data_IF_935347522704
#
_entry.id   IF_935347522704
#
_cell.length_a   1.000
_cell.length_b   1.000
_cell.length_c   1.000
_cell.angle_alpha   90.00
_cell.angle_beta   90.00
_cell.angle_gamma   90.00
#
_symmetry.space_group_name_H-M   'P 1'
#
loop_
_entity.id
_entity.type
_entity.pdbx_description
1 polymer ?
#
# COMPACT_ATOMS: atom_id res chain seq x y z
N UNK A 1 -2.07 18.38 13.45
CA UNK A 1 -1.49 18.13 11.74
C UNK A 1 -0.40 16.78 12.05
N UNK A 2 0.82 17.65 12.21
CA UNK A 2 1.91 16.49 12.28
C UNK A 2 2.19 14.97 12.61
N UNK A 3 1.46 14.93 13.42
CA UNK A 3 1.29 13.38 13.98
C UNK A 3 0.36 12.25 12.99
N UNK A 4 -0.43 12.88 12.20
CA UNK A 4 -1.19 12.39 11.60
C UNK A 4 -0.56 12.56 10.27
N UNK A 5 0.51 13.21 9.97
CA UNK A 5 1.66 12.90 8.91
C UNK A 5 2.32 11.86 8.97
N UNK A 6 2.87 12.01 10.10
CA UNK A 6 4.04 10.81 11.03
C UNK A 6 3.04 9.35 10.80
N UNK A 7 1.93 9.34 11.33
CA UNK A 7 1.27 7.93 11.17
C UNK A 7 0.89 7.67 9.90
N UNK A 8 0.77 8.89 8.41
CA UNK A 8 0.48 8.55 7.51
C UNK A 8 1.54 7.88 6.41
N UNK A 9 2.51 8.54 6.86
CA UNK A 9 3.78 8.42 6.50
C UNK A 9 4.06 6.56 6.70
N UNK A 10 3.95 6.38 8.26
CA UNK A 10 4.27 5.01 8.79
C UNK A 10 3.49 3.68 7.56
N UNK A 11 2.24 4.34 7.62
CA UNK A 11 1.18 3.33 6.65
C UNK A 11 1.77 3.34 5.16
N UNK A 12 2.28 4.83 4.45
CA UNK A 12 2.68 4.35 3.32
C UNK A 12 3.78 3.41 3.05
N UNK A 13 4.71 3.67 4.36
CA UNK A 13 6.04 2.66 4.03
C UNK A 13 5.93 0.97 4.22
N UNK A 14 4.39 0.93 5.05
CA UNK A 14 4.45 -0.79 5.43
C UNK A 14 4.10 -1.35 4.10
N UNK A 15 3.68 -1.14 2.63
CA UNK A 15 2.89 -2.37 2.15
C UNK A 15 3.91 -2.87 0.96
N UNK A 16 5.01 -3.05 1.01
CA UNK A 16 5.80 -3.55 0.37
C UNK A 16 6.14 -4.92 0.92
N UNK A 17 6.05 -5.81 1.65
CA UNK A 17 6.55 -6.49 2.04
C UNK A 17 6.04 -7.86 1.05
N UNK A 18 7.22 -8.42 0.27
CA UNK A 18 6.98 -9.77 -0.50
C UNK A 18 6.91 -10.88 0.92
N UNK A 19 6.04 -11.51 1.15
CA UNK A 19 5.71 -12.44 2.29
C UNK A 19 6.11 -13.81 1.27
N UNK A 20 5.37 -13.56 0.08
CA UNK A 20 5.64 -15.02 -1.02
C UNK A 20 6.90 -15.19 -1.92
N UNK A 21 8.30 -14.38 -1.36
CA UNK A 21 9.48 -14.75 -2.02
C UNK A 21 9.58 -13.96 -3.38
N UNK A 22 8.70 -13.84 -4.42
CA UNK A 22 8.99 -13.99 -5.66
C UNK A 22 9.14 -11.57 -5.70
N UNK A 23 10.83 -11.97 -5.90
CA UNK A 23 11.36 -10.77 -5.91
C UNK A 23 12.79 -10.95 -6.96
N UNK A 24 12.49 -11.61 -8.48
CA UNK A 24 13.57 -11.24 -9.18
C UNK A 24 14.69 -9.93 -9.32
N UNK A 25 13.85 -8.79 -9.18
CA UNK A 25 14.12 -7.55 -9.27
C UNK A 25 15.83 -7.65 -7.99
N UNK A 26 15.93 -8.35 -7.06
CA UNK A 26 16.62 -8.58 -6.28
C UNK A 26 18.07 -9.22 -6.59
N UNK A 27 18.09 -9.99 -7.70
CA UNK A 27 19.14 -10.97 -8.31
C UNK A 27 20.72 -10.22 -8.54
N UNK A 28 21.69 -10.92 -8.26
CA UNK A 28 23.15 -10.03 -8.41
C UNK A 28 23.04 -9.31 -7.23
N UNK A 29 22.44 -8.22 -6.86
CA UNK A 29 22.73 -7.27 -5.48
C UNK A 29 22.32 -8.44 -4.11
N UNK A 30 21.79 -8.84 -4.36
CA UNK A 30 20.68 -9.39 -2.91
C UNK A 30 20.21 -8.80 -2.31
N UNK A 31 20.03 -7.29 -2.58
CA UNK A 31 19.66 -6.12 -1.36
C UNK A 31 17.79 -6.84 -1.76
N UNK A 32 17.68 -6.49 -0.47
CA UNK A 32 15.88 -6.27 -0.42
C UNK A 32 15.52 -5.19 -0.92
N UNK A 33 14.16 -4.41 -1.50
CA UNK A 33 13.99 -3.40 -1.95
C UNK A 33 12.83 -2.86 -0.95
N UNK A 34 13.83 -3.12 -0.10
CA UNK A 34 12.53 -2.11 1.59
C UNK A 34 13.32 -0.35 1.89
N UNK A 35 14.05 0.63 0.79
CA UNK A 35 14.50 1.47 0.51
C UNK A 35 15.22 1.92 2.15
N UNK A 36 15.72 1.04 3.01
CA UNK A 36 16.68 1.16 4.09
C UNK A 36 17.65 0.35 3.95
N UNK A 37 18.87 0.78 3.86
CA UNK A 37 20.26 -0.01 3.62
C UNK A 37 20.69 -1.35 4.90
N UNK A 38 21.64 -2.17 4.53
CA UNK A 38 21.90 -3.60 5.24
C UNK A 38 22.01 -2.81 6.64
N UNK A 39 21.63 -3.49 8.00
CA UNK A 39 22.40 -4.07 9.18
C UNK A 39 23.98 -4.08 8.88
N UNK A 40 24.99 -3.14 9.65
CA UNK A 40 26.18 -3.08 9.63
C UNK A 40 27.08 -4.08 10.66
N UNK A 41 26.21 -4.33 11.94
CA UNK A 41 26.54 -5.41 12.52
C UNK A 41 27.05 -6.87 12.08
N UNK A 42 27.73 -7.47 12.56
CA UNK A 42 27.40 -9.24 11.99
C UNK A 42 26.23 -9.53 11.91
N UNK A 43 26.23 -10.83 11.08
CA UNK A 43 25.07 -11.54 10.46
C UNK A 43 24.86 -12.47 11.81
N UNK A 44 24.21 -12.58 12.52
CA UNK A 44 23.23 -13.27 13.71
C UNK A 44 22.79 -15.16 13.12
N UNK A 45 23.50 -15.19 11.58
CA UNK A 45 23.19 -16.31 10.99
C UNK A 45 24.55 -16.74 9.93
N UNK A 46 24.24 -17.85 9.68
CA UNK A 46 25.58 -18.68 8.76
C UNK A 46 24.79 -19.74 7.68
N UNK A 47 25.65 -19.46 6.92
CA UNK A 47 25.69 -20.94 5.59
C UNK A 47 26.40 -22.22 5.99
N UNK A 48 25.89 -23.73 6.22
CA UNK A 48 26.49 -24.59 6.18
C UNK A 48 25.87 -25.51 5.25
N UNK A 49 27.00 -26.44 4.68
CA UNK A 49 26.49 -27.18 3.32
C UNK A 49 26.80 -28.74 4.10
N UNK A 50 26.38 -29.88 3.68
CA UNK A 50 26.73 -31.33 3.42
C UNK A 50 26.84 -31.68 1.66
N UNK A 51 28.04 -31.94 1.68
CA UNK A 51 28.26 -32.59 0.17
C UNK A 51 27.14 -33.84 -0.49
N UNK A 52 26.62 -34.41 -1.31
CA UNK A 52 25.93 -35.50 -1.34
C UNK A 52 26.98 -36.19 -2.23
N UNK A 53 26.64 -37.51 -2.49
CA UNK A 53 27.32 -38.55 -3.13
C UNK A 53 27.98 -37.80 -5.26
N UNK A 54 28.68 -38.54 -5.85
CA UNK A 54 29.19 -37.97 -6.70
C UNK A 54 27.57 -38.19 -7.42
N UNK A 55 27.55 -36.62 -8.36
CA UNK A 55 25.50 -36.63 -9.11
C UNK A 55 24.53 -36.67 -8.40
N UNK A 56 24.64 -36.59 -6.63
CA UNK A 56 23.72 -36.00 -6.12
C UNK A 56 23.84 -34.43 -6.10
N UNK A 57 22.57 -33.69 -5.25
CA UNK A 57 22.53 -32.28 -4.85
C UNK A 57 23.46 -32.39 -3.25
N UNK A 58 24.10 -31.00 -3.60
CA UNK A 58 24.71 -30.93 -1.87
C UNK A 58 22.65 -30.12 -0.84
N UNK A 59 23.13 -30.65 0.27
CA UNK A 59 21.96 -30.05 1.22
C UNK A 59 22.95 -28.85 1.76
N UNK A 60 22.07 -27.70 1.76
CA UNK A 60 22.46 -26.40 2.04
C UNK A 60 21.88 -25.95 3.13
N UNK A 61 22.39 -25.83 4.56
CA UNK A 61 21.69 -25.45 5.40
C UNK A 61 21.64 -23.84 5.93
N UNK A 62 20.58 -23.06 6.23
CA UNK A 62 20.76 -21.46 6.23
C UNK A 62 20.21 -21.33 8.30
N UNK A 63 21.45 -21.16 8.80
CA UNK A 63 21.21 -21.50 10.26
C UNK A 63 21.11 -20.04 11.06
N UNK A 64 20.43 -20.11 12.54
CA UNK A 64 20.58 -18.62 13.41
C UNK A 64 22.08 -19.17 14.43
N UNK A 65 22.80 -18.56 14.81
CA UNK A 65 23.74 -18.96 15.46
C UNK A 65 23.42 -17.94 17.10
N UNK A 66 22.65 -17.49 16.87
CA UNK A 66 22.43 -16.33 18.41
C UNK A 66 21.20 -17.56 19.15
N UNK A 67 20.35 -18.19 18.36
CA UNK A 67 19.11 -18.62 18.57
C UNK A 67 17.81 -17.24 18.01
N UNK A 68 18.03 -16.59 17.61
CA UNK A 68 16.97 -15.37 17.18
C UNK A 68 16.84 -16.10 16.02
N UNK A 69 15.37 -15.33 15.23
CA UNK A 69 15.03 -16.12 13.86
C UNK A 69 14.98 -15.14 12.96
N UNK A 70 15.16 -15.80 11.89
CA UNK A 70 14.92 -14.94 10.46
C UNK A 70 13.25 -15.07 9.49
N UNK A 71 13.18 -14.25 9.55
CA UNK A 71 11.57 -14.30 8.69
C UNK A 71 11.52 -14.52 6.88
N UNK A 72 12.63 -14.38 6.68
CA UNK A 72 12.97 -14.25 5.37
C UNK A 72 14.50 -14.65 4.81
N UNK A 73 14.44 -15.27 3.58
CA UNK A 73 16.38 -15.05 2.90
C UNK A 73 16.11 -14.74 1.81
N UNK A 74 17.68 -14.24 1.09
CA UNK A 74 17.36 -15.35 -0.32
C UNK A 74 18.88 -16.04 -0.20
N UNK A 75 19.08 -16.64 -1.04
CA UNK A 75 20.26 -17.67 -1.51
C UNK A 75 20.37 -17.58 -2.94
N UNK A 76 21.69 -17.36 -3.26
CA UNK A 76 22.30 -17.54 -4.90
C UNK A 76 23.53 -18.36 -4.72
N UNK A 77 23.91 -19.04 -5.20
CA UNK A 77 25.55 -20.11 -5.45
C UNK A 77 25.87 -19.00 -6.56
N UNK A 78 27.39 -18.71 -6.38
CA UNK A 78 28.35 -18.00 -7.61
C UNK A 78 29.57 -17.89 -7.60
N UNK A 79 29.94 -18.36 -8.96
CA UNK A 79 31.26 -18.37 -8.80
C UNK A 79 32.25 -17.46 -8.71
N UNK A 80 33.32 -17.04 -7.87
CA UNK A 80 34.15 -16.23 -7.64
C UNK A 80 34.35 -14.61 -8.77
N UNK A 81 33.45 -13.72 -8.02
CA UNK A 81 33.48 -12.35 -8.74
C UNK A 81 33.12 -12.85 -10.66
N UNK A 82 32.41 -14.01 -10.43
CA UNK A 82 31.59 -14.68 -11.84
C UNK A 82 30.13 -14.34 -11.73
N UNK A 83 29.22 -15.29 -12.07
CA UNK A 83 27.70 -15.14 -12.85
C UNK A 83 27.50 -15.93 -11.73
N UNK A 84 26.09 -16.61 -11.45
CA UNK A 84 25.22 -17.10 -11.03
C UNK A 84 25.55 -18.71 -11.28
N UNK A 85 25.33 -19.54 -10.24
CA UNK A 85 26.21 -21.01 -10.72
C UNK A 85 25.35 -22.13 -10.42
N UNK A 86 24.90 -23.21 -10.83
CA UNK A 86 24.20 -24.21 -10.79
C UNK A 86 22.74 -24.15 -10.36
N UNK A 87 21.93 -25.17 -9.96
CA UNK A 87 20.48 -24.76 -9.54
C UNK A 87 19.65 -25.63 -8.29
N UNK A 88 18.83 -24.80 -7.87
CA UNK A 88 18.24 -24.81 -6.02
C UNK A 88 16.94 -25.46 -6.81
N UNK A 89 17.21 -26.44 -5.91
CA UNK A 89 15.26 -27.37 -5.55
C UNK A 89 15.07 -27.32 -4.26
N UNK A 90 13.98 -27.46 -3.26
CA UNK A 90 13.23 -27.20 -2.04
C UNK A 90 13.41 -28.85 -1.60
N UNK A 91 13.51 -28.85 -0.46
CA UNK A 91 13.36 -30.44 0.35
C UNK A 91 11.71 -30.08 1.61
N UNK A 92 11.39 -31.74 1.55
CA UNK A 92 9.85 -31.44 1.99
C UNK A 92 9.79 -30.54 2.87
N UNK A 93 8.69 -30.03 3.46
CA UNK A 93 8.23 -29.41 4.65
C UNK A 93 9.21 -28.15 4.44
N UNK A 94 9.57 -28.07 3.52
CA UNK A 94 10.92 -26.70 3.30
C UNK A 94 10.72 -25.93 1.89
N UNK A 95 9.20 -25.21 2.14
CA UNK A 95 8.63 -24.96 0.65
C UNK A 95 9.53 -23.15 0.44
N UNK A 96 10.26 -23.21 -1.14
CA UNK A 96 10.82 -22.13 -1.21
C UNK A 96 9.92 -21.63 -2.36
N UNK A 97 10.47 -20.73 -3.06
CA UNK A 97 10.36 -19.51 -3.89
C UNK A 97 11.48 -19.74 -4.66
N UNK A 98 11.56 -20.25 -6.45
CA UNK A 98 12.20 -20.50 -7.45
C UNK A 98 12.95 -19.15 -7.98
N UNK A 99 13.81 -18.58 -7.69
CA UNK A 99 14.39 -17.45 -8.39
C UNK A 99 14.44 -17.54 -9.55
N UNK A 100 14.45 -17.21 -11.12
CA UNK A 100 15.43 -17.30 -12.11
C UNK A 100 16.20 -16.09 -12.10
N UNK A 101 17.17 -15.62 -11.83
CA UNK A 101 18.92 -15.17 -11.82
C UNK A 101 19.12 -15.14 -12.90
N UNK A 102 19.84 -13.85 -13.35
CA UNK A 102 20.82 -13.52 -14.87
C UNK A 102 20.57 -14.85 -16.20
N UNK A 103 19.47 -15.10 -16.10
CA UNK A 103 18.67 -15.97 -17.22
C UNK A 103 18.76 -17.05 -17.70
N UNK A 104 19.08 -18.31 -15.97
CA UNK A 104 19.24 -19.59 -15.72
C UNK A 104 18.06 -19.77 -14.56
N UNK A 105 17.91 -21.05 -14.75
CA UNK A 105 16.23 -21.53 -14.14
C UNK A 105 16.66 -22.01 -13.13
N UNK A 106 15.98 -21.63 -12.08
CA UNK A 106 16.48 -21.84 -10.60
C UNK A 106 17.80 -21.53 -9.83
N UNK A 107 18.44 -20.52 -10.11
CA UNK A 107 19.65 -19.78 -9.98
C UNK A 107 19.86 -19.74 -8.75
N UNK A 108 18.75 -18.83 -8.34
CA UNK A 108 19.04 -18.32 -6.69
C UNK A 108 17.37 -18.79 -6.06
N UNK A 109 17.17 -18.77 -4.74
CA UNK A 109 16.19 -19.02 -4.13
C UNK A 109 15.58 -18.02 -2.85
N UNK A 110 14.16 -17.85 -2.42
CA UNK A 110 13.84 -17.35 -1.18
C UNK A 110 13.12 -18.12 -0.92
N UNK A 111 11.98 -17.26 0.35
CA UNK A 111 11.80 -18.26 1.30
C UNK A 111 9.78 -17.74 0.71
N UNK A 112 9.13 -18.62 0.83
CA UNK A 112 7.53 -19.20 0.32
C UNK A 112 7.16 -18.24 1.61
N UNK A 113 7.44 -18.05 2.20
CA UNK A 113 6.29 -17.32 3.21
C UNK A 113 7.33 -16.83 4.76
N UNK A 114 6.57 -15.92 5.38
CA UNK A 114 7.28 -14.92 6.39
C UNK A 114 7.16 -15.41 7.92
N UNK A 115 6.96 -17.23 8.05
CA UNK A 115 6.73 -17.53 9.04
C UNK A 115 7.83 -17.72 10.02
N UNK A 116 8.71 -17.22 11.07
CA UNK A 116 9.85 -17.01 11.89
C UNK A 116 10.34 -18.77 11.96
N UNK A 117 11.66 -18.98 11.18
CA UNK A 117 12.25 -19.71 11.05
C UNK A 117 13.77 -19.75 12.11
N UNK A 118 14.32 -20.41 12.75
CA UNK A 118 15.78 -20.54 13.19
C UNK A 118 16.77 -21.53 12.18
N UNK A 119 16.23 -22.67 11.88
CA UNK A 119 17.12 -23.17 10.51
C UNK A 119 15.99 -23.37 9.00
N UNK A 120 17.00 -23.61 7.95
CA UNK A 120 15.81 -23.64 6.57
C UNK A 120 17.01 -24.69 6.04
N UNK A 121 16.41 -25.64 5.38
CA UNK A 121 17.17 -26.50 4.24
C UNK A 121 16.81 -26.68 3.03
N UNK A 122 17.93 -26.56 1.81
CA UNK A 122 17.67 -26.68 0.53
C UNK A 122 18.70 -27.31 -0.37
N UNK A 123 18.32 -27.91 -0.90
CA UNK A 123 18.84 -28.50 -2.64
C UNK A 123 19.78 -27.69 -3.40
N UNK A 124 20.97 -27.99 -3.67
CA UNK A 124 21.62 -27.34 -4.59
C UNK A 124 22.66 -28.33 -5.31
N UNK A 125 21.89 -28.51 -6.92
CA UNK A 125 23.22 -29.13 -8.28
C UNK A 125 24.12 -28.00 -8.66
N UNK A 126 25.51 -29.05 -8.17
CA UNK A 126 26.21 -27.90 -9.23
C UNK A 126 26.27 -28.25 -10.99
N UNK A 127 26.75 -26.87 -11.77
CA UNK A 127 26.73 -27.46 -13.03
C UNK A 127 27.62 -28.78 -13.76
N UNK A 128 26.96 -29.06 -14.24
CA UNK A 128 27.71 -30.22 -15.35
C UNK A 128 29.40 -30.30 -15.42
N UNK A 129 29.99 -29.19 -16.20
CA UNK A 129 31.61 -28.72 -15.45
C UNK A 129 31.44 -27.73 -14.52
N UNK A 130 32.09 -27.78 -13.53
CA UNK A 130 32.40 -26.66 -12.40
C UNK A 130 33.13 -25.95 -13.30
N UNK A 131 33.55 -24.37 -12.75
CA UNK A 131 33.97 -23.20 -13.23
C UNK A 131 35.88 -23.39 -12.32
N UNK A 132 36.50 -22.90 -13.19
CA UNK A 132 38.09 -22.95 -12.74
C UNK A 132 38.17 -22.52 -11.45
N UNK A 133 36.95 -21.77 -11.07
CA UNK A 133 36.93 -20.60 -9.80
C UNK A 133 36.04 -21.85 -8.54
N UNK A 134 36.37 -21.13 -7.16
CA UNK A 134 35.43 -21.20 -6.07
C UNK A 134 34.65 -20.89 -6.20
N UNK A 135 33.21 -21.67 -5.86
CA UNK A 135 31.85 -21.48 -6.05
C UNK A 135 31.62 -21.16 -3.96
N UNK A 136 31.34 -19.66 -3.92
CA UNK A 136 30.42 -19.57 -2.82
C UNK A 136 28.94 -19.29 -2.76
N UNK A 137 28.22 -20.38 -1.60
CA UNK A 137 26.98 -20.20 -1.18
C UNK A 137 27.17 -17.72 -1.38
N UNK A 138 26.15 -17.56 -1.29
CA UNK A 138 25.75 -15.97 -0.51
C UNK A 138 24.55 -16.28 -0.12
N UNK A 139 24.34 -15.60 0.75
CA UNK A 139 22.50 -15.26 1.37
C UNK A 139 22.36 -13.83 1.90
N UNK A 140 21.37 -13.70 1.77
CA UNK A 140 20.55 -12.57 2.73
C UNK A 140 19.65 -12.85 3.81
N UNK A 141 19.85 -12.08 4.73
CA UNK A 141 18.93 -13.11 5.58
C UNK A 141 18.06 -11.71 6.40
N UNK A 142 16.80 -11.69 6.44
CA UNK A 142 15.70 -11.23 6.97
C UNK A 142 15.17 -11.15 8.04
N UNK A 143 15.38 -10.41 9.17
CA UNK A 143 15.27 -10.58 10.66
C UNK A 143 13.81 -9.80 10.79
N UNK A 144 13.77 -8.49 10.33
CA UNK A 144 12.83 -7.55 10.12
C UNK A 144 12.64 -6.94 9.23
N UNK A 145 11.79 -6.44 8.79
CA UNK A 145 11.57 -5.24 7.34
C UNK A 145 12.70 -4.56 7.58
N UNK A 146 12.95 -3.41 8.11
CA UNK A 146 14.43 -2.93 8.58
C UNK A 146 15.91 -3.68 8.95
N UNK A 147 15.47 -4.61 9.60
CA UNK A 147 16.84 -5.46 9.63
C UNK A 147 17.24 -6.54 9.10
N UNK A 148 18.15 -6.22 8.50
CA UNK A 148 18.66 -7.46 7.33
C UNK A 148 20.45 -7.39 7.22
N UNK A 149 20.90 -8.65 6.89
CA UNK A 149 22.27 -8.67 6.79
C UNK A 149 22.37 -9.31 5.31
N UNK A 150 23.06 -8.78 4.12
CA UNK A 150 23.91 -9.15 2.94
C UNK A 150 24.86 -9.53 2.64
N UNK A 151 25.74 -10.15 1.70
CA UNK A 151 26.78 -10.98 1.63
C UNK A 151 27.40 -11.97 2.64
N UNK A 152 26.42 -12.70 3.57
CA UNK A 152 26.43 -13.76 4.00
C UNK A 152 27.14 -14.96 3.37
N UNK A 153 28.40 -15.38 3.78
CA UNK A 153 29.01 -15.89 2.52
C UNK A 153 29.09 -17.67 3.14
N UNK A 154 29.86 -18.49 2.51
CA UNK A 154 30.31 -19.83 2.32
C UNK A 154 30.72 -20.81 1.34
N UNK A 155 32.00 -20.70 0.91
CA UNK A 155 32.85 -21.27 0.29
C UNK A 155 32.80 -22.51 0.21
N UNK A 156 32.53 -23.54 -1.07
CA UNK A 156 33.01 -25.06 -1.25
C UNK A 156 34.23 -24.97 -0.38
N UNK A 157 34.53 -25.94 -0.11
CA UNK A 157 35.93 -26.15 0.65
C UNK A 157 36.32 -27.26 -0.06
N UNK A 158 37.42 -26.81 -1.06
CA UNK A 158 38.38 -27.52 -1.83
C UNK A 158 39.28 -28.66 -0.49
N UNK A 159 38.78 -29.95 -1.52
CA UNK A 159 38.47 -30.91 -0.26
C UNK A 159 39.91 -31.40 0.51
N UNK A 160 39.64 -31.06 1.86
CA UNK A 160 40.14 -31.77 2.57
C UNK A 160 39.46 -31.82 4.14
N UNK A 161 39.40 -33.33 4.50
CA UNK A 161 38.51 -33.39 5.73
C UNK A 161 39.19 -32.84 6.96
N UNK A 162 38.06 -32.61 8.01
CA UNK A 162 38.10 -33.12 9.31
C UNK A 162 37.29 -32.11 10.57
N UNK A 163 36.34 -32.87 10.70
CA UNK A 163 35.49 -33.06 12.01
C UNK A 163 35.78 -31.60 13.07
N UNK A 164 34.54 -31.27 13.88
CA UNK A 164 33.60 -30.16 14.04
C UNK A 164 34.38 -30.26 16.44
N UNK A 165 34.13 -29.14 16.65
CA UNK A 165 34.39 -28.31 18.21
C UNK A 165 32.88 -27.83 18.59
N UNK A 166 32.96 -28.61 19.95
CA UNK A 166 31.94 -27.96 20.79
C UNK A 166 32.31 -27.38 22.40
N UNK A 167 31.32 -26.27 22.43
CA UNK A 167 31.23 -26.57 24.13
C UNK A 167 30.14 -25.08 24.58
N UNK A 168 29.45 -24.86 25.31
CA UNK A 168 28.64 -24.71 26.96
C UNK A 168 27.93 -23.01 26.21
N UNK A 169 26.90 -22.59 27.36
CA UNK A 169 26.72 -21.59 27.58
C UNK A 169 26.72 -21.47 28.89
N UNK A 170 26.63 -19.99 29.43
CA UNK A 170 26.20 -19.67 30.71
C UNK A 170 25.63 -18.47 31.27
N UNK A 171 24.07 -18.64 31.21
CA UNK A 171 23.75 -18.36 32.53
C UNK A 171 23.38 -16.65 33.64
N UNK A 172 22.91 -15.88 32.81
CA UNK A 172 21.65 -14.99 33.28
C UNK A 172 21.96 -14.13 34.66
N UNK A 173 21.09 -13.41 35.42
CA UNK A 173 20.71 -12.33 35.87
C UNK A 173 20.77 -11.18 36.95
N UNK A 174 20.22 -9.63 37.15
CA UNK A 174 19.91 -8.76 38.35
C UNK A 174 19.17 -7.83 37.63
N UNK A 175 17.70 -7.19 38.10
CA UNK A 175 17.29 -6.61 39.05
C UNK A 175 17.57 -5.53 39.02
N UNK A 176 17.16 -4.17 39.75
CA UNK A 176 16.40 -4.03 40.34
C UNK A 176 15.09 -2.94 40.04
N UNK A 177 13.87 -2.30 40.26
CA UNK A 177 13.04 -1.62 40.30
C UNK A 177 13.61 0.00 40.65
N UNK A 178 12.74 1.07 40.35
CA UNK A 178 12.27 2.02 41.58
C UNK A 178 10.95 2.65 40.89
N UNK A 179 10.84 3.73 42.48
CA UNK A 179 9.15 4.48 42.44
C UNK A 179 9.88 5.45 43.18
N UNK A 180 9.07 6.72 43.30
CA UNK A 180 7.60 6.77 43.11
C UNK A 180 7.51 8.79 42.46
N UNK A 181 6.28 9.27 42.41
CA UNK A 181 5.37 9.63 43.36
C UNK A 181 3.92 10.26 42.89
N UNK A 182 3.17 10.21 43.54
CA UNK A 182 2.05 11.64 43.25
C UNK A 182 1.86 12.76 43.55
N UNK A 183 0.89 13.81 42.98
CA UNK A 183 0.82 14.86 43.60
C UNK A 183 -1.26 14.76 43.20
N UNK A 184 -2.75 15.31 43.88
CA UNK A 184 -3.54 15.57 43.75
C UNK A 184 -4.04 16.58 43.73
N UNK A 185 -5.09 16.93 42.76
CA UNK A 185 -6.04 17.94 42.72
C UNK A 185 -7.34 17.55 42.50
N UNK A 186 -8.96 18.62 43.24
CA UNK A 186 -9.98 18.62 43.58
C UNK A 186 -10.45 19.48 42.85
N UNK A 187 -11.79 18.98 42.10
CA UNK A 187 -12.67 19.81 41.32
C UNK A 187 -13.29 21.12 41.67
N UNK A 188 -13.88 22.06 40.50
CA UNK A 188 -14.58 23.21 40.58
C UNK A 188 -15.84 22.69 40.05
N UNK A 189 -16.89 23.26 40.23
CA UNK A 189 -18.19 22.96 39.70
C UNK A 189 -18.95 23.95 38.65
N UNK A 190 -19.41 23.66 37.41
CA UNK A 190 -20.38 24.12 36.53
C UNK A 190 -20.08 25.13 36.07
N UNK A 191 -20.71 25.16 34.66
CA UNK A 191 -21.83 25.62 34.13
C UNK A 191 -22.64 24.16 33.39
N UNK A 192 -23.50 24.30 33.19
CA UNK A 192 -24.91 23.51 32.75
C UNK A 192 -24.34 24.23 31.27
N UNK A 193 -24.18 22.58 30.45
CA UNK A 193 -24.09 22.71 28.88
C UNK A 193 -25.32 23.12 27.70
N UNK A 194 -24.85 23.82 26.71
CA UNK A 194 -25.98 24.39 25.99
C UNK A 194 -26.74 22.69 25.34
N UNK A 195 -27.87 23.30 24.55
CA UNK A 195 -28.44 22.05 24.29
C UNK A 195 -27.72 21.41 22.82
N UNK A 196 -28.24 19.84 22.80
CA UNK A 196 -27.44 19.46 21.81
C UNK A 196 -27.72 20.09 20.44
N UNK A 197 -26.41 20.50 19.61
CA UNK A 197 -26.56 21.18 18.27
C UNK A 197 -25.46 20.70 17.21
N UNK A 198 -25.54 19.49 16.41
CA UNK A 198 -25.11 18.43 15.26
C UNK A 198 -23.77 19.21 14.94
N UNK A 199 -22.59 19.42 15.41
CA UNK A 199 -21.51 20.03 15.25
C UNK A 199 -21.36 20.54 13.74
N UNK A 200 -21.67 21.87 13.61
CA UNK A 200 -20.91 22.79 12.20
C UNK A 200 -19.86 21.81 11.84
N UNK A 201 -18.90 21.91 12.53
CA UNK A 201 -17.51 21.08 12.32
C UNK A 201 -17.51 19.93 11.57
N UNK A 202 -18.61 18.55 12.01
CA UNK A 202 -18.53 17.13 11.27
C UNK A 202 -19.48 17.45 9.31
N UNK A 203 -19.74 18.61 9.67
CA UNK A 203 -20.34 19.09 8.13
C UNK A 203 -19.12 19.34 7.72
N UNK A 204 -17.97 20.42 7.91
CA UNK A 204 -17.34 20.52 7.05
C UNK A 204 -16.32 19.61 6.89
N UNK A 205 -15.87 18.69 7.60
CA UNK A 205 -15.28 17.85 7.81
C UNK A 205 -15.58 16.56 6.34
N UNK A 206 -17.38 16.57 6.56
CA UNK A 206 -17.20 15.70 5.76
C UNK A 206 -17.67 15.89 4.42
N UNK A 207 -17.87 17.15 3.67
CA UNK A 207 -17.82 17.69 2.56
C UNK A 207 -16.74 18.38 2.26
N UNK A 208 -15.54 17.99 2.93
CA UNK A 208 -14.10 18.31 2.32
C UNK A 208 -13.76 17.04 2.10
N UNK A 209 -14.00 15.91 2.71
CA UNK A 209 -13.83 14.81 2.73
C UNK A 209 -14.78 13.86 0.71
N UNK A 210 -15.81 14.18 0.81
CA UNK A 210 -16.61 14.15 0.02
C UNK A 210 -15.87 14.81 -1.27
N UNK A 211 -15.09 16.12 -1.43
CA UNK A 211 -14.37 16.62 -2.31
C UNK A 211 -13.29 15.81 -2.76
N UNK A 212 -12.65 15.29 -1.66
CA UNK A 212 -11.67 14.44 -1.87
C UNK A 212 -11.60 12.96 -2.46
N UNK A 213 -12.84 12.26 -2.10
CA UNK A 213 -12.74 11.13 -2.87
C UNK A 213 -13.43 10.97 -4.31
N UNK A 214 -14.27 11.85 -4.77
CA UNK A 214 -14.58 12.57 -5.98
C UNK A 214 -13.61 12.64 -6.96
N UNK A 215 -12.57 13.74 -6.38
CA UNK A 215 -11.05 14.07 -7.02
C UNK A 215 -10.32 12.81 -7.04
N UNK A 216 -9.99 12.32 -5.98
CA UNK A 216 -9.38 11.01 -6.15
C UNK A 216 -10.01 10.14 -7.28
N UNK A 217 -11.14 9.83 -7.56
CA UNK A 217 -11.44 9.21 -8.81
C UNK A 217 -11.06 9.35 -10.53
N UNK A 218 -11.03 10.86 -10.73
CA UNK A 218 -10.79 11.50 -11.44
C UNK A 218 -9.20 11.43 -11.81
N UNK A 219 -8.06 11.67 -10.48
CA UNK A 219 -6.91 11.31 -10.99
C UNK A 219 -6.48 10.35 -11.77
N UNK A 220 -7.23 9.10 -11.49
CA UNK A 220 -7.01 8.13 -12.57
C UNK A 220 -7.13 8.35 -14.18
N UNK A 221 -7.59 9.15 -14.34
CA UNK A 221 -8.07 9.57 -15.60
C UNK A 221 -7.59 10.78 -16.01
N UNK A 222 -7.31 11.96 -15.51
CA UNK A 222 -5.92 13.33 -15.89
C UNK A 222 -4.58 12.53 -15.96
N UNK A 223 -4.03 12.12 -15.24
CA UNK A 223 -2.44 11.57 -15.06
C UNK A 223 -2.25 10.44 -16.37
N UNK A 224 -3.44 9.73 -16.86
CA UNK A 224 -3.39 8.96 -18.10
C UNK A 224 -3.43 9.80 -19.27
N UNK A 225 -3.53 10.55 -19.18
CA UNK A 225 -3.91 12.06 -20.66
C UNK A 225 -2.86 12.52 -20.24
N UNK A 226 -2.25 13.12 -18.94
CA UNK A 226 -1.03 14.38 -19.17
C UNK A 226 -0.05 13.87 -18.87
N UNK A 227 0.56 12.76 -18.14
CA UNK A 227 1.93 12.28 -18.36
C UNK A 227 2.48 11.66 -18.92
N UNK A 228 3.80 11.64 -19.64
CA UNK A 228 4.34 10.36 -20.25
C UNK A 228 4.16 9.02 -19.71
N UNK A 229 4.23 8.07 -20.78
CA UNK A 229 4.23 6.78 -20.31
C UNK A 229 5.19 5.48 -19.29
N UNK A 230 5.81 6.92 -18.25
CA UNK A 230 6.81 6.47 -17.40
C UNK A 230 6.72 5.95 -16.59
N UNK A 231 7.60 4.71 -15.70
CA UNK A 231 7.82 4.38 -14.51
C UNK A 231 7.04 4.99 -13.44
N UNK A 232 7.89 6.23 -13.14
CA UNK A 232 7.44 7.61 -12.78
C UNK A 232 6.03 8.01 -12.44
N UNK A 233 4.93 8.53 -13.65
CA UNK A 233 3.64 8.44 -13.85
C UNK A 233 2.56 7.16 -13.05
N UNK A 234 3.30 6.02 -13.11
CA UNK A 234 2.45 5.30 -12.63
C UNK A 234 2.72 5.18 -11.27
N UNK A 235 3.52 5.34 -10.80
CA UNK A 235 4.28 5.60 -9.34
C UNK A 235 3.06 6.36 -8.90
N UNK A 236 3.46 8.13 -8.89
CA UNK A 236 2.87 9.19 -8.84
C UNK A 236 1.05 9.26 -8.95
N UNK A 237 0.71 8.28 -9.65
CA UNK A 237 -1.11 8.25 -9.82
C UNK A 237 -1.40 7.20 -8.30
N UNK A 238 -0.34 5.96 -8.03
CA UNK A 238 -0.90 5.16 -6.82
C UNK A 238 -0.41 5.73 -5.73
N UNK A 239 0.18 7.11 -5.61
CA UNK A 239 0.72 7.66 -3.95
C UNK A 239 -0.12 8.32 -3.92
N UNK A 240 -0.63 9.24 -5.38
CA UNK A 240 -1.68 10.33 -4.89
C UNK A 240 -3.05 9.66 -4.44
N UNK A 241 -3.19 8.29 -4.89
CA UNK A 241 -4.77 8.05 -4.37
C UNK A 241 -4.40 7.54 -3.21
N UNK A 242 -3.64 6.68 -2.77
CA UNK A 242 -3.33 6.47 -1.14
C UNK A 242 -3.28 7.46 -0.12
N UNK A 243 -2.52 8.76 -0.66
CA UNK A 243 -2.47 10.11 -0.02
C UNK A 243 -4.15 10.86 0.07
N UNK A 244 -4.87 10.44 -0.98
CA UNK A 244 -6.37 11.06 -1.04
C UNK A 244 -7.39 10.39 0.37
N UNK A 245 -7.05 9.01 0.28
CA UNK A 245 -7.93 7.97 1.09
C UNK A 245 -7.48 8.14 2.33
N UNK A 246 -6.20 8.55 2.70
CA UNK A 246 -5.65 8.60 3.88
C UNK A 246 -5.87 10.46 4.66
N UNK A 247 -6.05 11.37 3.66
CA UNK A 247 -6.58 12.47 4.55
C UNK A 247 -7.76 12.36 4.55
N UNK A 248 -8.77 11.39 3.90
CA UNK A 248 -10.21 11.46 4.13
C UNK A 248 -10.28 10.87 5.38
N UNK A 249 -9.98 9.47 5.69
CA UNK A 249 -9.80 8.61 6.90
C UNK A 249 -9.72 9.41 8.16
N UNK A 250 -8.97 10.54 7.63
CA UNK A 250 -7.98 11.40 8.65
C UNK A 250 -9.52 12.94 9.44
N UNK A 251 -10.34 12.80 8.62
CA UNK A 251 -11.57 13.43 8.17
C UNK A 251 -12.29 13.17 9.04
N UNK A 252 -12.55 11.80 8.56
CA UNK A 252 -14.27 10.61 9.40
C UNK A 252 -13.41 10.11 10.00
N UNK A 253 -12.52 10.18 11.01
CA UNK A 253 -12.38 9.40 12.58
C UNK A 253 -12.20 10.89 13.01
N UNK A 254 -12.21 12.18 12.71
CA UNK A 254 -12.01 13.88 13.41
C UNK A 254 -13.70 13.99 13.65
N UNK A 255 -14.09 13.53 12.41
CA UNK A 255 -15.77 13.85 12.44
C UNK A 255 -16.15 13.15 13.78
N UNK A 256 -16.23 11.70 13.99
CA UNK A 256 -16.39 10.66 14.79
C UNK A 256 -15.77 11.24 16.26
N UNK A 257 -15.11 11.09 16.87
CA UNK A 257 -14.26 11.93 17.77
C UNK A 257 -15.03 12.98 18.39
N UNK A 258 -15.33 14.04 16.91
CA UNK A 258 -16.42 15.05 17.69
C UNK A 258 -17.76 15.23 18.06
N UNK A 259 -18.07 14.04 16.97
CA UNK A 259 -19.71 13.18 17.44
C UNK A 259 -19.95 12.71 18.69
N UNK A 260 -19.05 11.84 19.15
CA UNK A 260 -18.66 11.58 20.57
C UNK A 260 -18.30 12.19 21.89
N UNK A 261 -17.28 13.68 21.45
CA UNK A 261 -17.31 14.65 22.46
C UNK A 261 -17.61 15.53 22.65
N UNK A 262 -18.99 15.66 21.87
CA UNK A 262 -20.09 16.55 22.13
C UNK A 262 -21.38 16.40 22.21
N UNK A 263 -21.98 15.09 22.90
CA UNK A 263 -22.70 14.17 23.05
C UNK A 263 -23.87 14.52 22.12
N UNK A 264 -23.76 14.54 20.61
CA UNK A 264 -24.55 15.42 19.82
C UNK A 264 -24.54 14.30 18.46
N UNK A 265 -24.46 12.61 18.63
CA UNK A 265 -24.54 11.72 18.19
C UNK A 265 -25.53 10.61 18.17
N UNK A 266 -26.66 11.27 16.90
CA UNK A 266 -27.67 10.08 17.09
C UNK A 266 -26.98 8.89 16.93
N UNK A 267 -27.76 7.69 17.05
CA UNK A 267 -26.71 6.04 16.86
C UNK A 267 -26.94 6.18 15.46
N UNK A 268 -27.93 6.90 14.91
CA UNK A 268 -27.59 6.84 12.75
C UNK A 268 -25.79 6.95 12.54
N UNK A 269 -25.71 8.49 13.08
CA UNK A 269 -24.51 9.03 12.85
C UNK A 269 -23.49 8.31 13.02
N UNK A 270 -23.14 7.82 14.45
CA UNK A 270 -22.05 6.76 14.35
C UNK A 270 -21.82 5.88 13.83
N UNK A 271 -23.01 4.82 13.46
CA UNK A 271 -22.95 3.87 12.46
C UNK A 271 -22.66 4.41 11.24
N UNK A 272 -23.24 5.42 10.33
CA UNK A 272 -22.73 5.61 8.85
C UNK A 272 -21.06 6.53 9.08
N UNK A 273 -20.38 6.86 9.77
CA UNK A 273 -19.16 6.97 10.02
C UNK A 273 -18.25 6.12 10.13
N UNK A 274 -18.98 4.97 10.73
CA UNK A 274 -18.03 3.59 11.33
C UNK A 274 -17.95 2.77 10.35
N UNK A 275 -19.31 3.05 8.97
CA UNK A 275 -19.63 2.37 7.71
C UNK A 275 -18.29 3.13 6.76
N UNK A 276 -18.46 4.16 7.05
CA UNK A 276 -17.38 5.20 5.76
C UNK A 276 -15.70 5.07 6.01
N UNK A 277 -15.67 4.52 7.70
CA UNK A 277 -14.22 4.86 7.97
C UNK A 277 -13.83 2.84 7.42
N UNK A 278 -14.85 2.08 7.56
CA UNK A 278 -13.93 0.86 7.63
C UNK A 278 -14.14 1.03 5.63
N UNK A 279 -14.90 1.88 4.85
CA UNK A 279 -14.73 1.95 3.21
C UNK A 279 -13.52 2.43 2.64
N UNK A 280 -13.30 3.19 3.56
CA UNK A 280 -11.75 4.00 3.73
C UNK A 280 -10.80 2.86 3.96
N UNK A 281 -11.27 1.85 5.00
CA UNK A 281 -9.48 1.05 4.84
C UNK A 281 -9.59 0.04 4.01
N UNK A 282 -11.25 -0.34 3.55
CA UNK A 282 -11.22 -0.96 2.07
C UNK A 282 -10.49 -0.29 1.46
N UNK A 283 -10.44 0.72 1.08
CA UNK A 283 -10.02 1.44 -0.24
C UNK A 283 -8.52 1.57 -0.09
N UNK A 284 -8.32 1.79 0.80
CA UNK A 284 -6.73 1.92 1.05
C UNK A 284 -6.13 0.34 0.77
N UNK A 285 -6.48 -0.81 1.30
CA UNK A 285 -5.97 -2.21 1.16
C UNK A 285 -6.24 -1.87 -0.51
N UNK A 286 -7.60 -2.27 -0.89
CA UNK A 286 -7.62 -1.98 -2.83
C UNK A 286 -6.31 -1.37 -3.46
N UNK A 287 -6.30 -0.08 -3.07
CA UNK A 287 -4.92 0.90 -3.31
C UNK A 287 -3.92 0.25 -3.41
N UNK A 288 -3.53 -0.14 -2.13
CA UNK A 288 -2.26 -0.73 -1.49
C UNK A 288 -1.58 -2.53 -2.42
N UNK A 289 -2.44 -2.98 -3.02
CA UNK A 289 -2.64 -4.06 -3.91
C UNK A 289 -1.78 -4.20 -5.39
N UNK A 290 -0.79 -4.89 -4.98
CA UNK A 290 0.52 -4.89 -6.06
C UNK A 290 0.22 -5.43 -7.08
N UNK A 291 -0.90 -4.91 -8.17
CA UNK A 291 -1.47 -5.66 -8.80
C UNK A 291 -0.25 -5.36 -10.45
N UNK A 292 0.25 -6.19 -10.80
CA UNK A 292 1.09 -6.41 -12.25
C UNK A 292 0.27 -5.85 -13.55
N UNK A 293 1.31 -5.50 -14.68
CA UNK A 293 0.87 -4.56 -15.56
C UNK A 293 0.25 -5.71 -16.73
N UNK A 294 0.75 -7.09 -16.49
CA UNK A 294 0.49 -8.29 -17.18
C UNK A 294 -0.73 -8.80 -16.55
N UNK A 295 -1.72 -8.60 -15.58
CA UNK A 295 -2.89 -9.38 -14.81
C UNK A 295 -4.03 -8.30 -15.39
N UNK A 296 -4.85 -9.11 -16.12
CA UNK A 296 -6.04 -8.93 -17.10
C UNK A 296 -6.96 -8.01 -15.73
N UNK A 297 -7.33 -8.98 -14.57
CA UNK A 297 -8.12 -8.44 -13.74
C UNK A 297 -7.47 -6.74 -13.40
N UNK A 298 -6.30 -6.46 -13.62
CA UNK A 298 -6.31 -4.93 -13.23
C UNK A 298 -7.30 -4.19 -13.79
N UNK A 299 -7.47 -4.74 -14.58
CA UNK A 299 -8.84 -3.38 -15.62
C UNK A 299 -10.10 -3.48 -14.79
N UNK A 300 -10.44 -4.85 -14.29
CA UNK A 300 -11.47 -5.39 -13.34
C UNK A 300 -11.40 -4.51 -11.87
N UNK A 301 -10.52 -4.41 -11.41
CA UNK A 301 -9.84 -3.64 -10.32
C UNK A 301 -10.24 -2.30 -10.32
N UNK A 302 -9.83 -1.48 -11.42
CA UNK A 302 -9.59 -0.01 -11.16
C UNK A 302 -11.21 0.70 -11.63
N UNK A 303 -11.83 -0.40 -11.62
CA UNK A 303 -13.78 -0.67 -12.02
C UNK A 303 -14.03 -0.89 -10.58
N UNK A 304 -13.58 -1.79 -10.08
CA UNK A 304 -14.32 -2.17 -8.90
C UNK A 304 -13.76 -0.78 -7.77
N UNK A 305 -12.40 -0.65 -7.67
CA UNK A 305 -12.34 0.24 -6.77
C UNK A 305 -12.58 2.03 -7.38
N UNK A 306 -13.17 1.84 -8.34
CA UNK A 306 -14.45 3.32 -8.34
C UNK A 306 -15.79 3.04 -8.03
N UNK A 307 -16.20 1.54 -8.27
CA UNK A 307 -17.86 1.58 -7.55
C UNK A 307 -17.55 1.48 -6.16
N UNK A 308 -16.57 1.18 -5.65
CA UNK A 308 -16.07 1.10 -3.92
C UNK A 308 -16.53 2.39 -3.78
N UNK A 309 -15.73 3.62 -4.37
CA UNK A 309 -15.80 5.10 -4.06
C UNK A 309 -17.35 5.91 -4.58
N UNK A 310 -18.29 5.41 -4.99
CA UNK A 310 -19.58 5.93 -5.08
C UNK A 310 -20.03 5.12 -3.98
N UNK A 311 -20.32 4.05 -3.44
CA UNK A 311 -20.35 3.53 -2.62
C UNK A 311 -20.26 4.90 -1.48
N UNK A 312 -18.73 4.58 -0.96
CA UNK A 312 -18.66 5.59 -0.33
C UNK A 312 -18.51 7.01 -0.06
N UNK A 313 -18.76 7.31 -1.28
CA UNK A 313 -19.50 8.79 -1.24
C UNK A 313 -20.08 9.17 -0.91
N UNK A 314 -21.32 7.56 -1.56
CA UNK A 314 -23.01 7.79 -0.79
C UNK A 314 -23.12 7.88 0.75
N UNK A 315 -22.21 7.20 1.49
CA UNK A 315 -22.18 7.17 3.00
C UNK A 315 -21.80 8.45 3.61
N UNK A 316 -20.71 9.45 2.87
CA UNK A 316 -20.07 10.73 3.14
C UNK A 316 -21.46 11.64 3.07
N UNK A 317 -22.19 11.50 1.48
CA UNK A 317 -23.77 11.79 1.47
C UNK A 317 -24.60 11.71 2.56
N UNK A 318 -24.91 10.83 2.83
CA UNK A 318 -26.10 10.20 3.56
C UNK A 318 -25.47 10.91 5.16
N UNK A 319 -23.76 10.97 5.96
CA UNK A 319 -23.99 11.64 7.21
C UNK A 319 -24.19 12.78 7.03
N UNK A 320 -23.51 13.84 5.38
CA UNK A 320 -24.22 14.97 5.51
C UNK A 320 -25.74 15.29 5.84
N UNK A 321 -26.50 14.59 5.14
CA UNK A 321 -28.19 14.30 5.15
C UNK A 321 -28.35 14.55 6.42
N UNK A 322 -28.12 13.47 7.24
CA UNK A 322 -28.04 13.23 8.63
C UNK A 322 -28.20 14.43 9.72
N UNK A 323 -26.96 15.54 9.40
CA UNK A 323 -26.17 16.16 9.60
C UNK A 323 -27.02 17.74 9.26
N UNK A 324 -27.50 17.86 8.21
CA UNK A 324 -28.58 19.15 8.19
C UNK A 324 -29.94 18.60 8.35
N UNK A 325 -30.75 17.50 8.57
CA UNK A 325 -31.97 17.40 8.74
C UNK A 325 -32.16 17.15 10.33
N UNK A 326 -31.05 17.10 11.24
CA UNK A 326 -31.14 17.05 12.73
C UNK A 326 -30.78 18.57 13.14
N UNK A 327 -30.17 19.44 11.80
CA UNK A 327 -29.97 21.00 12.60
C UNK A 327 -31.47 21.58 11.74
N UNK A 328 -32.30 20.57 11.30
CA UNK A 328 -33.74 21.53 11.26
C UNK A 328 -34.43 21.02 11.67
N UNK A 329 -34.69 19.72 12.61
CA UNK A 329 -35.90 19.55 13.46
C UNK A 329 -35.93 20.34 14.68
N UNK A 330 -34.21 20.66 15.03
CA UNK A 330 -34.42 21.38 16.64
C UNK A 330 -34.19 22.77 16.34
N UNK A 331 -34.87 23.60 15.35
CA UNK A 331 -35.16 24.96 15.29
C UNK A 331 -36.39 25.53 15.14
N UNK A 332 -36.87 25.65 15.58
CA UNK A 332 -38.57 26.20 15.38
C UNK A 332 -39.01 27.50 14.53
N UNK A 333 -38.99 27.31 13.22
CA UNK A 333 -40.32 28.01 12.57
C UNK A 333 -39.63 28.96 11.48
N UNK A 334 -38.40 28.89 11.62
CA UNK A 334 -37.24 30.03 10.76
C UNK A 334 -37.03 28.75 9.57
N UNK A 335 -37.75 28.67 8.63
CA UNK A 335 -37.39 27.60 7.85
C UNK A 335 -36.80 28.41 6.12
N UNK A 336 -35.25 29.30 6.59
CA UNK A 336 -34.40 28.52 5.60
C UNK A 336 -34.38 27.65 4.85
N UNK A 337 -34.97 27.16 3.49
CA UNK A 337 -34.56 26.37 2.62
C UNK A 337 -33.51 25.97 1.88
N UNK A 338 -32.83 27.25 1.72
CA UNK A 338 -31.57 27.08 0.83
C UNK A 338 -30.82 26.64 0.65
N UNK A 339 -30.11 26.55 2.42
CA UNK A 339 -29.43 24.98 2.40
C UNK A 339 -29.76 23.94 2.07
N UNK A 340 -30.56 23.15 2.33
CA UNK A 340 -31.45 22.40 1.64
C UNK A 340 -31.36 22.56 0.01
N UNK A 341 -31.95 23.01 -0.57
CA UNK A 341 -31.20 23.53 -2.15
C UNK A 341 -29.99 22.77 -2.38
N UNK A 342 -29.22 23.56 -2.11
CA UNK A 342 -27.89 23.97 -1.81
C UNK A 342 -27.23 22.04 -2.09
N UNK A 343 -27.95 21.31 -1.03
CA UNK A 343 -27.37 20.20 -0.87
C UNK A 343 -28.05 19.10 -2.10
N UNK A 344 -29.01 19.75 -2.47
CA UNK A 344 -29.86 18.93 -3.93
C UNK A 344 -28.92 19.27 -4.53
N UNK A 345 -28.59 20.53 -5.02
CA UNK A 345 -27.85 20.84 -6.05
C UNK A 345 -26.41 20.10 -5.81
N UNK A 346 -25.85 19.99 -4.53
CA UNK A 346 -24.21 19.61 -4.33
C UNK A 346 -24.72 17.82 -4.88
N UNK A 347 -26.17 16.73 -4.70
CA UNK A 347 -25.86 15.64 -4.82
C UNK A 347 -26.15 15.20 -6.45
N UNK A 348 -27.05 16.27 -6.81
CA UNK A 348 -27.05 16.21 -8.23
C UNK A 348 -25.80 16.88 -9.13
N UNK A 349 -24.93 17.81 -8.80
CA UNK A 349 -23.54 17.40 -9.30
C UNK A 349 -22.84 16.36 -8.71
N UNK A 350 -22.17 15.89 -7.80
CA UNK A 350 -21.81 14.66 -7.42
C UNK A 350 -22.13 13.50 -8.54
N UNK A 351 -23.65 13.07 -9.09
CA UNK A 351 -24.48 12.02 -9.52
C UNK A 351 -23.55 12.06 -11.04
N UNK A 352 -23.65 13.40 -11.59
CA UNK A 352 -23.51 13.66 -13.11
C UNK A 352 -21.59 13.73 -12.89
N UNK A 353 -20.85 14.26 -12.08
CA UNK A 353 -19.90 14.48 -12.22
C UNK A 353 -19.01 12.41 -11.98
N UNK A 354 -19.81 11.72 -11.35
CA UNK A 354 -19.53 10.28 -11.43
C UNK A 354 -20.26 9.66 -12.55
N UNK A 355 -21.07 10.27 -13.60
CA UNK A 355 -21.19 9.59 -14.81
C UNK A 355 -20.10 9.78 -15.44
N UNK A 356 -19.77 11.33 -15.40
CA UNK A 356 -18.74 11.48 -16.29
C UNK A 356 -17.17 10.64 -16.13
N UNK A 357 -16.86 10.30 -14.90
CA UNK A 357 -15.76 9.50 -14.40
C UNK A 357 -15.85 8.04 -15.03
N UNK A 358 -17.47 7.61 -14.92
CA UNK A 358 -17.51 6.33 -15.28
C UNK A 358 -17.61 6.47 -16.98
N UNK A 359 -18.30 7.46 -17.57
CA UNK A 359 -17.90 7.33 -19.24
C UNK A 359 -16.88 7.78 -19.81
N UNK A 360 -16.13 8.51 -19.34
CA UNK A 360 -14.73 8.57 -19.36
C UNK A 360 -13.72 7.25 -19.62
N UNK A 361 -14.05 6.39 -18.51
CA UNK A 361 -13.22 5.13 -17.75
C UNK A 361 -13.73 3.90 -19.08
N UNK A 362 -14.91 3.95 -19.43
CA UNK A 362 -15.34 3.19 -20.31
C UNK A 362 -14.70 3.35 -21.56
N UNK A 363 -14.91 4.53 -22.22
CA UNK A 363 -14.30 5.14 -23.28
C UNK A 363 -12.77 5.18 -23.54
N UNK A 364 -12.07 5.12 -22.66
CA UNK A 364 -10.47 5.01 -22.41
C UNK A 364 -10.18 3.34 -22.76
N UNK A 365 -11.25 2.69 -21.68
CA UNK A 365 -10.90 1.27 -21.86
C UNK A 365 -10.85 0.55 -23.42
N UNK A 366 -12.61 1.23 -24.05
CA UNK A 366 -12.78 0.85 -25.14
C UNK A 366 -11.53 1.57 -26.45
N UNK A 367 -11.01 2.29 -26.32
CA UNK A 367 -10.17 2.92 -27.25
C UNK A 367 -8.63 1.66 -27.03
N UNK A 368 -8.13 1.53 -25.80
CA UNK A 368 -7.60 0.61 -25.71
C UNK A 368 -7.36 -0.94 -25.84
N UNK A 369 -8.56 -1.09 -25.67
CA UNK A 369 -9.32 -2.62 -26.04
C UNK A 369 -9.17 -2.67 -28.18
N UNK A 370 -9.46 -1.82 -28.45
CA UNK A 370 -9.71 -1.52 -30.03
C UNK A 370 -7.44 -1.46 -30.43
N UNK A 371 -6.90 -0.60 -30.03
CA UNK A 371 -5.56 -0.80 -29.86
C UNK A 371 -5.13 -1.81 -30.08
N UNK A 372 -5.41 -2.77 -28.77
CA UNK A 372 -4.50 -4.27 -28.14
C UNK A 372 -5.02 -4.86 -29.60
N UNK A 373 -6.19 -4.89 -30.32
CA UNK A 373 -6.66 -6.19 -31.54
C UNK A 373 -5.89 -5.42 -32.70
N UNK A 374 -5.40 -4.44 -33.26
CA UNK A 374 -5.20 -3.52 -34.42
C UNK A 374 -3.61 -3.92 -33.80
N UNK A 375 -3.33 -3.58 -32.73
CA UNK A 375 -1.73 -4.09 -32.98
C UNK A 375 -1.68 -5.31 -32.65
N UNK A 376 -2.13 -6.50 -33.12
CA UNK A 376 -2.19 -7.60 -32.97
C UNK A 376 -2.48 -8.34 -34.35
N UNK A 377 -2.89 -7.26 -35.17
CA UNK A 377 -2.89 -7.51 -36.54
C UNK A 377 -1.98 -7.20 -37.24
N UNK A 378 -1.68 -5.88 -36.94
CA UNK A 378 -0.35 -4.78 -37.79
C UNK A 378 0.84 -4.90 -37.64
N UNK A 379 1.60 -6.71 -37.37
CA UNK A 379 2.53 -6.52 -36.59
C UNK A 379 3.53 -6.54 -37.73
N UNK A 380 3.54 -6.64 -39.12
CA UNK A 380 3.95 -5.86 -39.70
C UNK A 380 4.49 -4.52 -40.87
N UNK A 381 3.43 -3.54 -40.08
CA UNK A 381 2.85 -2.42 -40.88
C UNK A 381 4.03 -1.04 -39.50
N UNK A 382 5.13 -1.32 -38.50
CA UNK A 382 4.99 -0.65 -37.20
C UNK A 382 5.70 0.60 -37.26
N UNK A 383 6.40 0.49 -38.42
CA UNK A 383 7.32 1.69 -38.91
C UNK A 383 6.63 3.33 -39.05
N UNK A 384 5.24 3.10 -40.04
CA UNK A 384 4.80 4.25 -40.88
C UNK A 384 3.31 5.04 -39.94
N UNK A 385 3.24 4.40 -39.22
CA UNK A 385 2.03 4.63 -38.39
C UNK A 385 2.04 6.14 -37.18
N UNK A 386 3.11 6.50 -36.92
CA UNK A 386 3.19 7.73 -36.09
C UNK A 386 2.54 8.86 -36.45
N UNK A 387 1.36 8.38 -37.07
CA UNK A 387 0.51 9.00 -37.66
C UNK A 387 -0.41 9.91 -36.65
N UNK A 388 -0.38 11.47 -36.89
CA UNK A 388 -0.97 12.57 -35.77
C UNK A 388 -2.24 12.66 -35.21
N UNK A 389 -1.95 12.17 -33.66
CA UNK A 389 -2.91 12.30 -32.95
C UNK A 389 -3.29 13.59 -32.44
N UNK A 390 -3.88 14.31 -32.68
CA UNK A 390 -4.26 15.48 -32.77
C UNK A 390 -4.79 15.80 -31.14
N UNK A 391 -4.38 16.89 -30.40
CA UNK A 391 -4.05 17.50 -29.06
C UNK A 391 -5.75 17.37 -28.74
N UNK A 392 -6.81 17.85 -29.37
CA UNK A 392 -8.13 18.52 -29.02
C UNK A 392 -9.13 17.74 -28.39
N UNK A 393 -8.77 16.29 -28.75
CA UNK A 393 -10.06 15.36 -28.03
C UNK A 393 -9.39 14.92 -26.25
N UNK A 394 -7.95 15.46 -26.30
CA UNK A 394 -7.86 15.02 -25.41
C UNK A 394 -7.31 16.63 -24.06
N UNK A 395 -7.52 17.85 -24.75
CA UNK A 395 -7.56 18.97 -24.13
C UNK A 395 -8.96 19.01 -23.21
N UNK A 396 -10.26 18.95 -24.64
CA UNK A 396 -11.57 18.91 -24.27
C UNK A 396 -12.01 17.79 -23.01
N UNK A 397 -11.15 17.03 -23.06
CA UNK A 397 -11.48 16.04 -21.73
C UNK A 397 -11.18 16.72 -20.34
N UNK A 398 -9.62 16.83 -20.36
CA UNK A 398 -9.01 17.69 -19.34
C UNK A 398 -10.21 19.34 -18.73
N UNK A 399 -10.43 19.68 -19.88
CA UNK A 399 -10.98 20.92 -19.44
C UNK A 399 -12.63 20.64 -18.73
N UNK A 400 -13.13 19.31 -19.51
CA UNK A 400 -14.39 19.08 -18.69
C UNK A 400 -14.06 18.28 -17.27
N UNK A 401 -13.61 17.48 -16.97
CA UNK A 401 -13.10 17.32 -15.90
C UNK A 401 -12.57 18.52 -15.01
N UNK A 402 -12.34 19.48 -15.65
CA UNK A 402 -11.49 20.54 -14.27
C UNK A 402 -13.21 21.17 -14.14
N UNK A 403 -13.42 21.21 -15.07
CA UNK A 403 -15.34 21.94 -14.81
C UNK A 403 -16.07 21.41 -13.81
N UNK A 404 -15.90 20.02 -13.70
CA UNK A 404 -16.64 19.42 -12.61
C UNK A 404 -15.85 19.40 -11.54
N UNK A 405 -14.41 19.65 -11.08
CA UNK A 405 -13.67 19.55 -9.86
C UNK A 405 -14.34 20.87 -9.39
N UNK A 406 -14.17 22.17 -10.45
CA UNK A 406 -14.25 23.74 -9.58
C UNK A 406 -15.89 23.40 -9.35
N UNK A 407 -16.85 22.73 -9.96
CA UNK A 407 -17.93 23.14 -9.33
C UNK A 407 -18.56 22.35 -8.03
N UNK A 408 -17.58 21.08 -7.90
CA UNK A 408 -17.72 20.31 -6.63
C UNK A 408 -16.81 21.19 -5.86
N UNK A 409 -16.08 21.91 -6.12
CA UNK A 409 -15.36 22.91 -4.54
C UNK A 409 -16.23 24.07 -4.86
N UNK A 410 -16.89 24.94 -5.81
CA UNK A 410 -17.83 26.08 -5.47
C UNK A 410 -19.07 25.71 -4.55
N UNK A 411 -19.79 24.23 -5.12
CA UNK A 411 -20.59 24.10 -3.95
C UNK A 411 -20.66 23.79 -2.81
N UNK A 412 -19.56 22.84 -3.00
CA UNK A 412 -19.07 22.32 -1.38
C UNK A 412 -18.73 23.74 -0.70
N UNK A 413 -18.02 24.79 -0.82
CA UNK A 413 -18.15 26.30 -0.45
C UNK A 413 -19.44 26.60 -0.27
N UNK A 414 -20.44 26.87 -1.36
CA UNK A 414 -21.85 26.98 -0.78
C UNK A 414 -22.45 26.19 0.38
N UNK A 415 -22.76 24.91 1.01
CA UNK A 415 -22.85 24.36 1.48
C UNK A 415 -22.24 24.81 3.31
N UNK A 416 -20.88 24.75 3.44
CA UNK A 416 -20.19 25.47 4.34
C UNK A 416 -20.54 26.92 4.94
N UNK A 417 -20.82 27.90 3.34
CA UNK A 417 -21.29 29.11 3.77
C UNK A 417 -22.53 29.04 4.34
N UNK A 418 -23.35 28.87 3.73
CA UNK A 418 -25.10 28.22 4.09
C UNK A 418 -24.91 27.63 5.61
N UNK A 419 -24.14 27.12 6.34
CA UNK A 419 -24.10 26.44 7.41
C UNK A 419 -23.50 27.57 8.32
N UNK A 420 -22.42 28.02 7.98
CA UNK A 420 -22.15 29.63 8.86
C UNK A 420 -22.99 30.88 8.77
N UNK A 421 -23.67 30.72 8.13
CA UNK A 421 -25.20 32.20 7.92
C UNK A 421 -26.21 31.35 8.76
N UNK A 422 -26.38 29.95 8.70
CA UNK A 422 -27.56 29.27 9.54
C UNK A 422 -26.98 29.59 10.95
N UNK A 423 -26.05 29.35 11.47
CA UNK A 423 -25.56 28.84 12.62
C UNK A 423 -25.28 30.68 13.38
N UNK A 424 -25.62 31.16 12.95
CA UNK A 424 -25.10 32.63 13.17
C UNK A 424 -24.03 33.05 13.67
N UNK A 425 -22.40 33.44 13.50
CA UNK A 425 -21.37 33.18 13.08
C UNK A 425 -20.77 33.82 11.52
#
# INVERSE_FOLDING_TARGET
MWLWIITGLNIIVRVRGFSSGGFPQSCGTMLPQHGVGPTVTDAPFEISYVQGNEGDPFTVTLRSTDGGRFLGFMLEAREEGGPAVGRFSGVDGNPVFLLNCDGLTASAISQRNSQPKTTHQVKWMPPERLPDRDISFRATFLRSFVTYWVNVTKTLDSTTTTTPSTTAQKTTPVTTEHMSTSSTGVPTPTPTPPPPHCPFEIVILMVVCSVLLVTKMEMSNIIANSVTKSPVSRLLNRMSKISFLVFCGALEISALVLGIVKDCSSTALIALLCVAITLTVLEIVISSLPLGPSHELKGICEIFAKVCSVIHEAFILAVIYVCYLESAGTRGNRKNIWPLWVLIAYTVWILLFVVWVFIFTVHKHAILRRRKRVSSMNAAQRGQRREMRSPEPVMIVNVVSVIFILGTVALAVALIVGKLQHSGM
#
